data_IF_256502756036
#
_entry.id   IF_256502756036
#
_cell.length_a   1.000
_cell.length_b   1.000
_cell.length_c   1.000
_cell.angle_alpha   90.00
_cell.angle_beta   90.00
_cell.angle_gamma   90.00
#
_symmetry.space_group_name_H-M   'P 1'
#
loop_
_entity.id
_entity.type
_entity.pdbx_description
1 polymer ?
#
# COMPACT_ATOMS: atom_id res chain seq x y z
N UNK A 1 16.11 0.88 -6.74
CA UNK A 1 15.26 1.70 -5.29
C UNK A 1 15.86 3.09 -4.95
N UNK A 2 14.92 4.16 -5.56
CA UNK A 2 15.47 5.54 -5.46
C UNK A 2 14.53 6.01 -3.99
N UNK A 3 14.70 6.95 -3.35
CA UNK A 3 13.75 7.46 -2.46
C UNK A 3 14.44 9.17 -2.17
N UNK A 4 13.37 10.11 -1.44
CA UNK A 4 13.65 11.17 -1.17
C UNK A 4 12.77 11.45 -0.13
N UNK A 5 13.58 12.25 0.54
CA UNK A 5 12.55 13.23 1.96
C UNK A 5 13.02 14.03 2.08
N UNK A 6 12.29 15.00 1.79
CA UNK A 6 11.94 16.71 2.12
C UNK A 6 11.05 17.23 1.76
N UNK A 7 10.80 18.46 2.40
CA UNK A 7 9.51 19.48 1.97
C UNK A 7 9.17 19.82 0.56
N UNK A 8 7.89 19.51 0.24
CA UNK A 8 7.02 19.92 -0.73
C UNK A 8 6.59 21.43 -0.84
N UNK A 9 6.19 22.18 -1.18
CA UNK A 9 5.65 23.84 -1.31
C UNK A 9 4.70 23.40 -2.14
N UNK A 10 3.30 24.43 -1.63
CA UNK A 10 2.28 24.23 -2.51
C UNK A 10 1.42 26.09 -2.21
N UNK A 11 1.24 26.35 -3.29
CA UNK A 11 0.84 27.54 -3.58
C UNK A 11 -0.86 27.71 -3.37
N UNK A 12 -1.46 28.34 -2.26
CA UNK A 12 -3.20 28.23 -2.76
C UNK A 12 -3.60 30.01 -2.97
N UNK A 13 -3.98 29.93 -4.00
CA UNK A 13 -4.50 31.29 -3.51
C UNK A 13 -5.87 32.23 -2.94
N UNK A 14 -6.18 31.05 -2.98
CA UNK A 14 -7.76 30.94 -1.96
C UNK A 14 -7.66 31.37 -0.62
N UNK A 15 -6.63 31.12 -0.34
CA UNK A 15 -5.63 31.36 1.14
C UNK A 15 -5.00 32.29 1.26
N UNK A 16 -4.41 33.28 0.77
CA UNK A 16 -4.24 34.53 0.43
C UNK A 16 -5.39 36.09 0.97
N UNK A 17 -4.81 36.51 1.97
CA UNK A 17 -5.22 37.77 2.20
C UNK A 17 -4.64 39.23 2.41
N UNK A 18 -5.50 40.41 2.55
CA UNK A 18 -4.36 41.32 2.53
C UNK A 18 -3.34 41.53 3.59
N UNK A 19 -3.98 41.06 5.24
CA UNK A 19 -3.56 41.08 6.41
C UNK A 19 -2.31 39.90 6.25
N UNK A 20 -2.53 38.96 5.69
CA UNK A 20 -1.34 37.66 5.74
C UNK A 20 -1.16 36.94 4.19
N UNK A 21 -0.34 37.71 3.57
CA UNK A 21 -0.12 37.08 2.05
C UNK A 21 0.93 35.77 1.74
N UNK A 22 0.98 35.59 3.14
CA UNK A 22 1.88 33.81 3.32
C UNK A 22 0.94 32.78 3.66
N UNK A 23 -0.16 33.13 3.97
CA UNK A 23 -1.34 31.94 3.86
C UNK A 23 -1.42 31.39 2.76
N UNK A 24 -1.04 31.81 1.86
CA UNK A 24 -1.01 31.04 0.44
C UNK A 24 -0.28 30.28 -0.09
N UNK A 25 0.51 29.79 0.88
CA UNK A 25 2.28 28.97 1.23
C UNK A 25 1.49 28.08 2.38
N UNK A 26 2.00 26.68 1.96
CA UNK A 26 2.32 25.83 2.58
C UNK A 26 3.17 24.51 1.96
N UNK A 27 3.58 23.72 3.50
CA UNK A 27 4.80 23.33 2.85
C UNK A 27 4.54 21.69 3.63
N UNK A 28 4.66 20.57 3.00
CA UNK A 28 4.70 19.53 3.82
C UNK A 28 5.86 18.63 3.70
N UNK A 29 6.08 17.77 5.00
CA UNK A 29 7.15 16.93 4.77
C UNK A 29 6.95 15.68 4.43
N UNK A 30 7.28 15.57 2.87
CA UNK A 30 6.61 14.20 2.18
C UNK A 30 8.20 13.43 2.09
N UNK A 31 7.98 11.97 2.02
CA UNK A 31 8.63 10.41 1.41
C UNK A 31 7.84 10.31 0.26
N UNK A 32 9.23 10.29 -1.00
CA UNK A 32 9.12 9.45 -1.98
C UNK A 32 9.82 8.41 -2.21
N UNK A 33 9.43 7.35 -2.54
CA UNK A 33 9.53 6.44 -3.00
C UNK A 33 9.28 6.00 -4.57
N UNK A 34 10.80 5.61 -5.42
CA UNK A 34 10.70 5.20 -6.30
C UNK A 34 11.00 3.73 -6.96
N UNK A 35 10.54 2.45 -7.63
CA UNK A 35 11.37 1.59 -7.62
C UNK A 35 10.73 0.52 -9.16
N UNK A 36 12.09 0.35 -9.77
CA UNK A 36 12.24 0.10 -10.97
C UNK A 36 13.36 -1.24 -11.88
N UNK A 37 13.57 -1.51 -12.75
CA UNK A 37 14.37 -2.66 -13.27
C UNK A 37 14.20 -3.77 -12.37
N UNK A 38 15.29 -4.52 -11.81
CA UNK A 38 15.30 -5.88 -11.36
C UNK A 38 15.20 -5.44 -9.42
N UNK A 39 14.27 -6.40 -9.17
CA UNK A 39 14.33 -6.22 -7.53
C UNK A 39 15.57 -7.00 -6.58
N UNK A 40 15.45 -8.64 -7.87
CA UNK A 40 16.12 -9.25 -7.43
C UNK A 40 17.32 -9.67 -8.70
N UNK A 41 18.42 -9.18 -8.02
CA UNK A 41 19.55 -9.36 -8.94
C UNK A 41 20.06 -11.08 -9.44
N UNK A 42 20.25 -11.30 -10.37
CA UNK A 42 20.86 -12.91 -10.59
C UNK A 42 21.95 -13.14 -9.74
N UNK A 43 21.84 -13.99 -9.42
CA UNK A 43 23.17 -15.08 -8.10
C UNK A 43 22.85 -16.37 -8.44
N UNK A 44 23.85 -17.25 -8.10
CA UNK A 44 23.84 -18.44 -8.70
C UNK A 44 22.56 -19.23 -7.76
N UNK A 45 22.29 -18.66 -6.97
CA UNK A 45 21.28 -19.53 -6.02
C UNK A 45 19.80 -18.82 -6.47
N UNK A 46 19.64 -17.74 -6.94
CA UNK A 46 18.26 -16.94 -7.36
C UNK A 46 18.15 -16.04 -8.83
N UNK A 47 17.14 -16.43 -9.55
CA UNK A 47 16.87 -15.90 -11.28
C UNK A 47 16.24 -14.43 -10.60
N UNK A 48 16.85 -13.83 -11.69
CA UNK A 48 16.13 -12.05 -11.26
C UNK A 48 15.19 -12.06 -11.76
N UNK A 49 14.32 -10.95 -10.73
CA UNK A 49 12.89 -10.69 -10.38
C UNK A 49 12.58 -9.58 -10.94
N UNK A 50 11.92 -8.94 -11.41
CA UNK A 50 11.36 -7.56 -12.41
C UNK A 50 10.74 -6.78 -11.12
N UNK A 51 11.32 -5.32 -10.73
CA UNK A 51 10.75 -4.84 -9.92
C UNK A 51 8.95 -4.70 -10.46
N UNK A 52 8.02 -4.69 -9.24
CA UNK A 52 6.46 -4.46 -9.43
C UNK A 52 5.78 -3.97 -8.48
N UNK A 53 4.46 -3.55 -8.36
CA UNK A 53 3.71 -2.80 -7.79
C UNK A 53 3.71 -3.65 -6.54
N UNK A 54 3.89 -4.97 -6.41
CA UNK A 54 3.86 -5.59 -5.08
C UNK A 54 5.11 -5.59 -4.40
N UNK A 55 6.57 -5.16 -4.81
CA UNK A 55 7.67 -5.09 -4.74
C UNK A 55 7.77 -3.40 -3.32
N UNK A 56 6.78 -2.79 -4.51
CA UNK A 56 6.68 -0.88 -3.79
C UNK A 56 5.90 -1.02 -2.80
N UNK A 57 4.45 -1.86 -2.80
CA UNK A 57 3.58 -2.26 -1.42
C UNK A 57 4.82 -3.03 -0.56
N UNK A 58 5.49 -3.93 -0.88
CA UNK A 58 6.59 -4.38 0.36
C UNK A 58 7.68 -3.27 1.25
N UNK A 59 7.82 -2.50 0.62
CA UNK A 59 8.55 -1.38 0.95
C UNK A 59 7.67 -0.25 2.17
N UNK A 60 6.22 -0.26 1.04
CA UNK A 60 5.23 0.73 2.19
C UNK A 60 4.66 0.54 3.51
N UNK A 61 4.54 -1.50 3.32
CA UNK A 61 4.63 -2.11 4.68
C UNK A 61 5.32 -2.24 5.45
N UNK A 62 6.33 -2.16 5.48
CA UNK A 62 8.11 -2.50 6.13
C UNK A 62 7.98 -1.52 6.67
N UNK A 63 7.82 -0.19 5.95
CA UNK A 63 7.92 1.66 6.62
C UNK A 63 6.93 1.35 7.74
N UNK A 64 4.98 1.37 7.35
CA UNK A 64 4.02 1.16 8.12
C UNK A 64 4.23 0.64 9.78
N UNK A 65 4.56 -0.61 9.43
CA UNK A 65 4.96 -1.49 10.37
C UNK A 65 5.82 -1.05 11.42
N UNK A 66 7.19 -0.51 10.90
CA UNK A 66 7.90 0.42 11.37
C UNK A 66 7.66 1.39 12.81
N UNK A 67 6.14 2.19 12.02
CA UNK A 67 5.42 3.09 12.62
C UNK A 67 4.46 2.31 13.75
N UNK A 68 4.07 1.06 13.91
CA UNK A 68 3.05 0.13 14.39
C UNK A 68 2.09 0.60 13.50
N UNK A 69 1.74 0.37 12.26
CA UNK A 69 0.34 0.50 11.84
C UNK A 69 0.20 -0.37 10.71
N UNK A 70 -0.62 -0.99 10.46
CA UNK A 70 -1.00 -2.39 9.79
C UNK A 70 -1.48 -1.91 8.53
N UNK A 71 -0.67 -1.55 7.39
CA UNK A 71 -1.20 -1.65 6.11
C UNK A 71 -2.64 -1.71 5.72
N UNK A 72 -3.51 -2.64 6.66
CA UNK A 72 -4.72 -3.36 6.36
C UNK A 72 -5.83 -2.73 7.16
N UNK A 73 -5.10 -1.56 8.21
CA UNK A 73 -5.97 -0.66 8.95
C UNK A 73 -6.09 0.66 8.18
N UNK A 74 -5.72 0.25 6.89
CA UNK A 74 -5.84 1.81 5.83
C UNK A 74 -6.85 1.64 5.40
N UNK A 75 -7.65 2.66 4.58
CA UNK A 75 -9.15 2.22 3.89
C UNK A 75 -8.23 2.99 2.74
N UNK A 76 -8.19 1.91 1.47
CA UNK A 76 -7.62 1.94 0.20
C UNK A 76 -8.58 2.26 -0.96
N UNK A 77 -8.37 3.22 -1.73
CA UNK A 77 -9.49 3.84 -2.66
C UNK A 77 -8.33 3.57 -3.93
N UNK A 78 -9.03 3.86 -5.15
CA UNK A 78 -8.60 3.52 -6.62
C UNK A 78 -8.51 5.30 -6.54
N UNK A 79 -7.18 5.63 -7.03
CA UNK A 79 -6.83 7.06 -7.22
C UNK A 79 -6.68 7.59 -8.64
N UNK A 80 -7.89 8.36 -9.21
CA UNK A 80 -7.43 8.71 -10.59
C UNK A 80 -6.36 9.82 -10.10
N UNK A 81 -5.52 9.88 -11.40
CA UNK A 81 -4.44 11.07 -11.30
C UNK A 81 -3.51 11.02 -13.09
N UNK A 82 -3.19 11.54 -13.29
CA UNK A 82 -2.25 12.07 -14.48
C UNK A 82 -0.84 11.24 -14.31
N UNK A 83 -0.41 11.45 -12.99
CA UNK A 83 0.70 10.82 -12.34
C UNK A 83 0.96 9.58 -12.48
N UNK A 84 -0.43 8.36 -12.44
CA UNK A 84 -0.11 6.98 -12.66
C UNK A 84 -1.32 6.60 -13.31
N UNK A 85 -0.97 5.50 -14.22
CA UNK A 85 -1.68 4.15 -15.25
C UNK A 85 -2.92 3.82 -13.85
N UNK A 86 -2.52 3.39 -13.01
CA UNK A 86 -3.15 2.85 -12.19
C UNK A 86 -2.72 3.24 -10.53
N UNK A 87 -3.15 3.96 -9.40
CA UNK A 87 -2.71 4.34 -8.66
C UNK A 87 -3.98 3.97 -7.04
N UNK A 88 -3.50 3.94 -5.81
CA UNK A 88 -4.29 3.75 -4.80
C UNK A 88 -4.04 5.09 -4.18
N UNK A 89 -5.13 5.48 -3.52
CA UNK A 89 -4.50 6.23 -2.03
C UNK A 89 -5.11 5.75 -1.15
N UNK A 90 -4.32 5.94 -0.24
CA UNK A 90 -4.40 5.10 1.09
C UNK A 90 -4.83 6.09 2.08
N UNK A 91 -5.98 5.93 3.39
CA UNK A 91 -5.74 7.04 4.47
C UNK A 91 -5.95 6.56 5.74
N UNK A 92 -5.76 6.65 6.94
CA UNK A 92 -5.62 6.68 7.62
C UNK A 92 -6.70 7.64 8.68
N UNK A 93 -7.90 6.96 9.27
CA UNK A 93 -8.78 8.42 10.22
C UNK A 93 -9.28 9.16 9.01
N UNK A 94 -9.41 9.03 8.06
CA UNK A 94 -10.34 10.02 7.20
C UNK A 94 -8.91 11.13 6.71
N UNK A 95 -8.00 11.05 7.09
CA UNK A 95 -6.65 11.49 6.24
C UNK A 95 -5.86 10.57 5.30
N UNK A 96 -5.45 11.09 4.30
CA UNK A 96 -4.53 10.50 3.44
C UNK A 96 -3.37 10.81 3.89
N UNK A 97 -2.59 9.12 3.66
CA UNK A 97 -1.35 8.87 4.13
C UNK A 97 -0.20 8.96 2.88
N UNK A 98 -0.90 8.11 1.83
CA UNK A 98 0.09 7.50 0.63
C UNK A 98 -0.84 7.52 -0.29
N UNK A 99 0.02 8.14 -1.47
CA UNK A 99 -0.59 7.39 -2.57
C UNK A 99 0.42 6.74 -3.22
N UNK A 100 0.16 5.35 -4.31
CA UNK A 100 1.12 4.31 -4.25
C UNK A 100 0.38 3.99 -5.92
N UNK A 101 1.47 3.92 -6.86
CA UNK A 101 1.05 3.25 -8.33
C UNK A 101 2.09 3.15 -9.53
N UNK A 102 1.36 2.90 -10.37
CA UNK A 102 2.37 2.48 -11.41
C UNK A 102 2.55 3.90 -12.46
N UNK A 103 3.81 4.58 -12.82
CA UNK A 103 4.11 5.90 -13.21
C UNK A 103 3.48 5.92 -14.33
N UNK A 104 2.71 6.84 -14.80
CA UNK A 104 2.22 6.28 -16.04
C UNK A 104 2.72 6.77 -17.31
N UNK A 105 2.81 6.22 -18.42
CA UNK A 105 3.78 6.35 -19.76
C UNK A 105 3.93 7.56 -20.41
N UNK A 106 3.15 8.26 -19.99
CA UNK A 106 3.21 9.83 -20.58
C UNK A 106 4.03 10.16 -19.62
N UNK A 107 3.68 10.27 -18.56
CA UNK A 107 4.87 11.14 -17.37
C UNK A 107 6.51 10.27 -18.04
N UNK A 108 6.72 8.89 -18.44
CA UNK A 108 7.53 8.54 -18.17
C UNK A 108 8.22 8.60 -19.64
N UNK A 109 7.88 8.91 -20.83
CA UNK A 109 8.67 8.98 -21.78
C UNK A 109 8.97 10.53 -21.46
N UNK A 110 8.67 11.84 -21.24
CA UNK A 110 8.75 12.96 -21.04
C UNK A 110 9.98 13.32 -20.15
N UNK A 111 10.40 12.00 -19.79
CA UNK A 111 11.54 11.53 -18.84
C UNK A 111 12.37 10.79 -19.01
N UNK A 112 12.45 10.57 -20.65
CA UNK A 112 13.16 9.61 -21.38
C UNK A 112 12.72 8.37 -20.73
N UNK A 113 12.71 7.69 -19.50
CA UNK A 113 12.29 6.30 -19.00
C UNK A 113 11.41 5.63 -19.51
N UNK A 114 12.30 4.16 -20.32
CA UNK A 114 11.42 3.23 -20.92
C UNK A 114 11.24 2.08 -20.30
N UNK A 115 11.43 2.30 -18.68
CA UNK A 115 11.10 0.97 -18.04
C UNK A 115 9.64 1.52 -16.95
N UNK A 116 9.18 0.19 -16.59
CA UNK A 116 8.10 0.19 -15.66
C UNK A 116 8.76 0.79 -14.51
N UNK A 117 7.94 2.03 -13.91
CA UNK A 117 8.23 2.43 -12.41
C UNK A 117 7.12 2.75 -11.40
N UNK A 118 7.88 2.30 -10.61
CA UNK A 118 6.27 2.07 -9.15
C UNK A 118 6.97 3.00 -7.93
N UNK A 119 5.86 4.08 -8.10
CA UNK A 119 6.40 5.09 -7.50
C UNK A 119 4.98 5.45 -5.95
N UNK A 120 5.41 5.43 -5.13
CA UNK A 120 4.98 6.14 -3.86
C UNK A 120 5.30 7.54 -3.23
N UNK A 121 4.51 8.14 -2.98
CA UNK A 121 4.75 9.14 -2.23
C UNK A 121 3.96 9.33 -1.00
N UNK A 122 4.77 10.36 0.46
CA UNK A 122 4.04 9.66 1.77
C UNK A 122 4.01 11.11 2.21
N UNK A 123 2.57 11.29 2.92
CA UNK A 123 2.81 12.81 3.77
C UNK A 123 3.53 12.28 5.72
N UNK A 124 4.56 12.17 5.48
CA UNK A 124 5.37 12.08 6.31
C UNK A 124 4.82 12.69 7.85
N UNK A 125 4.40 13.52 7.69
CA UNK A 125 3.63 14.58 9.00
C UNK A 125 2.91 14.08 9.47
N UNK A 126 1.84 13.78 8.34
CA UNK A 126 0.44 13.15 8.63
C UNK A 126 0.75 11.39 9.47
N UNK A 127 1.64 10.61 8.70
CA UNK A 127 1.72 9.50 9.66
C UNK A 127 2.76 10.10 10.98
N UNK A 128 3.47 11.07 11.24
CA UNK A 128 3.61 11.05 12.48
C UNK A 128 2.90 11.50 13.86
N UNK A 129 2.15 12.10 13.04
CA UNK A 129 0.46 12.50 13.73
C UNK A 129 0.09 11.70 14.42
N UNK A 130 -0.48 10.98 13.56
CA UNK A 130 -1.51 9.72 13.42
C UNK A 130 -0.56 8.53 14.78
N UNK A 131 0.97 7.95 14.81
CA UNK A 131 1.48 7.45 15.94
C UNK A 131 1.62 7.95 17.23
N UNK A 132 1.65 9.32 17.20
CA UNK A 132 1.74 10.31 18.77
C UNK A 132 0.65 9.16 20.00
N UNK A 133 -0.13 8.86 19.12
CA UNK A 133 -1.22 8.24 20.75
C UNK A 133 -0.79 6.50 20.56
N UNK A 134 -0.17 6.30 19.89
CA UNK A 134 0.47 4.39 19.64
C UNK A 134 1.18 4.20 20.75
N UNK A 135 0.31 3.30 21.47
CA UNK A 135 1.50 2.57 22.65
C UNK A 135 1.76 1.54 22.16
N UNK A 136 3.79 1.17 22.32
CA UNK A 136 4.11 0.11 22.32
C UNK A 136 4.34 -0.82 23.71
N UNK A 137 3.99 -1.54 23.71
CA UNK A 137 3.25 -2.50 25.18
C UNK A 137 4.46 -4.28 24.64
N UNK A 138 4.61 -4.28 25.36
CA UNK A 138 5.53 -6.32 25.39
C UNK A 138 4.48 -6.77 25.93
N UNK A 139 3.77 -7.77 25.20
CA UNK A 139 3.06 -8.68 25.64
C UNK A 139 3.59 -9.93 25.80
N UNK A 140 2.73 -10.94 26.85
CA UNK A 140 3.41 -12.02 27.32
C UNK A 140 3.05 -13.30 25.69
N UNK A 141 4.04 -13.80 25.65
CA UNK A 141 4.18 -14.86 24.53
C UNK A 141 2.87 -15.71 24.15
N UNK A 142 2.45 -16.19 23.72
CA UNK A 142 1.23 -17.26 23.78
C UNK A 142 1.78 -18.44 24.22
N UNK A 143 1.61 -18.96 25.03
CA UNK A 143 1.48 -20.72 25.56
C UNK A 143 1.21 -21.76 24.50
N UNK A 144 0.32 -20.83 23.69
CA UNK A 144 -0.61 -22.25 22.77
C UNK A 144 0.15 -22.28 21.49
N UNK A 145 0.21 -23.17 20.97
CA UNK A 145 1.00 -22.64 19.20
C UNK A 145 -0.39 -23.08 18.70
N UNK A 146 0.03 -21.55 17.83
CA UNK A 146 -0.59 -21.50 16.29
C UNK A 146 -1.06 -22.54 15.57
N UNK A 147 -2.50 -22.15 15.21
CA UNK A 147 -3.26 -23.45 14.39
C UNK A 147 -3.25 -22.69 12.93
N UNK A 148 -2.88 -23.25 11.95
CA UNK A 148 -3.31 -22.65 10.52
C UNK A 148 -4.34 -23.82 10.04
N UNK A 149 -5.57 -23.00 9.12
CA UNK A 149 -6.21 -23.88 8.88
C UNK A 149 -6.66 -22.67 7.10
N UNK A 150 -6.25 -24.10 6.08
CA UNK A 150 -6.48 -23.22 4.82
C UNK A 150 -8.06 -23.36 4.33
N UNK A 151 -8.17 -22.64 3.52
CA UNK A 151 -9.61 -22.69 2.44
C UNK A 151 -9.59 -22.04 1.60
N UNK A 152 -9.91 -22.99 0.09
CA UNK A 152 -10.26 -22.29 -1.38
C UNK A 152 -11.41 -22.18 -1.20
N UNK A 153 -11.67 -20.90 -1.82
CA UNK A 153 -12.74 -20.11 -2.20
C UNK A 153 -13.44 -20.31 -3.47
N UNK A 154 -14.26 -21.02 -4.25
CA UNK A 154 -15.07 -20.11 -5.42
C UNK A 154 -15.68 -18.79 -5.37
N UNK A 155 -15.54 -17.77 -5.82
CA UNK A 155 -16.06 -16.50 -6.03
C UNK A 155 -16.11 -15.26 -7.14
N UNK A 156 -16.73 -14.81 -7.10
CA UNK A 156 -16.72 -13.83 -8.08
C UNK A 156 -15.35 -13.18 -8.34
N UNK A 157 -15.06 -12.37 -9.78
CA UNK A 157 -14.60 -11.65 -10.01
C UNK A 157 -14.08 -10.84 -9.53
N UNK A 158 -15.17 -10.28 -9.13
CA UNK A 158 -15.43 -8.64 -8.27
C UNK A 158 -14.92 -8.58 -7.04
N UNK A 159 -14.90 -10.07 -6.56
CA UNK A 159 -15.15 -10.26 -4.68
C UNK A 159 -13.30 -9.81 -4.91
N UNK A 160 -13.04 -8.89 -3.91
CA UNK A 160 -11.65 -9.13 -3.42
C UNK A 160 -11.20 -9.55 -2.10
N UNK A 161 -9.94 -9.56 -1.70
CA UNK A 161 -9.29 -10.06 -1.23
C UNK A 161 -9.43 -9.40 0.59
N UNK A 162 -10.19 -8.06 0.51
CA UNK A 162 -9.63 -7.48 1.59
C UNK A 162 -11.00 -7.84 1.80
N UNK A 163 -12.58 -7.79 0.99
CA UNK A 163 -13.70 -8.30 1.73
C UNK A 163 -14.03 -9.35 2.46
N UNK A 164 -13.27 -10.29 1.79
CA UNK A 164 -12.80 -11.81 2.42
C UNK A 164 -12.27 -11.74 4.21
N UNK A 165 -11.21 -10.76 3.94
CA UNK A 165 -10.96 -10.75 5.14
C UNK A 165 -11.67 -10.00 5.92
N UNK A 166 -11.63 -8.66 6.04
CA UNK A 166 -13.07 -8.47 6.39
C UNK A 166 -14.03 -8.54 7.18
N UNK A 167 -14.72 -9.73 6.30
CA UNK A 167 -15.56 -10.90 6.66
C UNK A 167 -15.20 -11.85 7.62
N UNK A 168 -13.80 -12.34 7.35
CA UNK A 168 -13.50 -13.19 8.33
C UNK A 168 -12.94 -12.19 10.10
N UNK A 169 -12.40 -11.87 9.36
CA UNK A 169 -11.86 -10.48 11.27
C UNK A 169 -13.43 -10.61 12.09
N UNK A 170 -14.63 -10.17 10.96
CA UNK A 170 -15.81 -9.55 11.46
C UNK A 170 -16.53 -10.98 11.88
N UNK A 171 -16.46 -11.94 11.69
CA UNK A 171 -17.05 -13.34 11.93
C UNK A 171 -16.45 -13.67 13.44
N UNK A 172 -14.87 -13.68 13.45
CA UNK A 172 -13.88 -14.46 14.31
C UNK A 172 -13.04 -12.72 14.76
N UNK A 173 -12.99 -12.43 16.26
CA UNK A 173 -12.22 -11.15 16.63
C UNK A 173 -11.56 -11.52 17.22
N UNK A 174 -11.51 -13.16 18.15
CA UNK A 174 -10.86 -13.64 19.04
C UNK A 174 -9.58 -14.13 19.12
N UNK A 175 -10.17 -15.17 18.36
CA UNK A 175 -9.15 -16.46 17.90
C UNK A 175 -8.84 -16.29 16.49
N UNK A 176 -9.18 -15.42 15.62
CA UNK A 176 -9.07 -15.01 14.21
C UNK A 176 -7.39 -13.98 14.41
N UNK A 177 -5.53 -14.12 14.37
CA UNK A 177 -5.00 -13.24 14.66
C UNK A 177 -4.70 -12.85 13.26
N UNK A 178 -4.92 -13.85 11.76
CA UNK A 178 -3.93 -13.39 10.81
C UNK A 178 -5.19 -13.67 9.22
N UNK A 179 -5.34 -13.81 8.52
CA UNK A 179 -6.27 -14.06 7.02
C UNK A 179 -4.81 -13.60 6.11
N UNK A 180 -4.41 -14.84 5.42
CA UNK A 180 -3.45 -14.66 3.97
C UNK A 180 -3.90 -15.22 2.92
N UNK A 181 -3.45 -14.27 1.52
CA UNK A 181 -3.75 -15.37 0.66
C UNK A 181 -2.85 -15.55 -0.08
N UNK A 182 -2.34 -16.86 -0.37
CA UNK A 182 -1.72 -17.65 -1.27
C UNK A 182 -1.81 -18.15 -2.04
N UNK A 183 -2.89 -18.18 -2.71
CA UNK A 183 -2.93 -18.73 -4.26
C UNK A 183 -3.76 -18.04 -4.75
N UNK A 184 -3.91 -17.48 -6.06
CA UNK A 184 -5.24 -16.88 -6.78
C UNK A 184 -4.84 -17.81 -8.04
N UNK A 185 -6.09 -18.60 -8.84
CA UNK A 185 -6.78 -19.26 -9.58
C UNK A 185 -7.66 -18.94 -10.72
N UNK A 186 -7.38 -17.96 -11.95
CA UNK A 186 -7.97 -17.58 -12.90
C UNK A 186 -7.83 -18.58 -14.12
N UNK A 187 -8.72 -19.83 -14.71
CA UNK A 187 -8.64 -20.47 -15.39
C UNK A 187 -9.75 -21.18 -16.04
N UNK A 188 -9.37 -21.37 -17.11
CA UNK A 188 -10.74 -22.61 -18.08
C UNK A 188 -11.71 -23.29 -17.07
N UNK A 189 -10.57 -24.21 -16.28
CA UNK A 189 -11.39 -24.84 -15.40
C UNK A 189 -12.52 -24.74 -14.66
N UNK A 190 -12.79 -22.97 -14.47
CA UNK A 190 -13.74 -22.30 -13.47
C UNK A 190 -14.71 -22.03 -14.39
N UNK A 191 -15.72 -22.09 -13.55
CA UNK A 191 -17.46 -21.08 -14.16
C UNK A 191 -16.70 -20.05 -14.71
N UNK A 192 -17.59 -19.53 -16.09
CA UNK A 192 -17.02 -18.01 -16.48
C UNK A 192 -17.34 -16.75 -15.31
N UNK A 193 -16.34 -16.19 -15.15
CA UNK A 193 -16.95 -14.94 -14.05
C UNK A 193 -16.44 -15.16 -12.38
N UNK A 194 -15.89 -16.61 -12.61
CA UNK A 194 -15.36 -16.80 -11.11
C UNK A 194 -14.22 -16.77 -11.14
N UNK A 195 -13.44 -16.75 -10.04
CA UNK A 195 -11.81 -17.16 -9.50
C UNK A 195 -12.34 -17.98 -8.01
N UNK A 196 -10.63 -18.38 -8.06
CA UNK A 196 -10.31 -19.25 -7.27
C UNK A 196 -9.42 -18.81 -5.76
N UNK A 197 -9.57 -18.29 -4.68
CA UNK A 197 -8.91 -17.53 -3.78
C UNK A 197 -8.66 -19.23 -2.67
N UNK A 198 -7.81 -18.99 -2.46
CA UNK A 198 -6.47 -19.99 -1.37
C UNK A 198 -6.09 -19.06 -0.22
N UNK A 199 -6.99 -19.73 0.56
CA UNK A 199 -6.79 -18.70 1.93
C UNK A 199 -6.22 -19.44 3.00
N UNK A 200 -5.61 -19.10 3.81
CA UNK A 200 -4.62 -19.40 5.50
C UNK A 200 -5.08 -18.43 6.47
N UNK A 201 -5.72 -19.11 7.16
CA UNK A 201 -6.37 -18.35 8.53
C UNK A 201 -5.36 -19.04 9.76
#
# INVERSE_FOLDING_TARGET
CLYEFGNCYFYDESKRTEENRLAAYSEEYRLAVAVTGVSTPQSWNAKPEKASFFTLRAVAEKLLRRFGIDIYALKTEPLESDLFSEGLSLSLNGKELMQIGSVAAKIRRTTDVKQEVYYLEMNFEALAKSTKKLKIAAEELSKFPEVKRDLALLVDKQVTFAALRDAAFAAERKLLKSVSLFDVYEGDKLPEGKKSYALSF
#
